data_IF_986914457233
#
_entry.id   IF_986914457233
#
_cell.length_a   1.000
_cell.length_b   1.000
_cell.length_c   1.000
_cell.angle_alpha   90.00
_cell.angle_beta   90.00
_cell.angle_gamma   90.00
#
_symmetry.space_group_name_H-M   'P 1'
#
loop_
_entity.id
_entity.type
_entity.pdbx_description
1 polymer ?
#
# COMPACT_ATOMS: atom_id res chain seq x y z
N UNK A 1 4.00 -2.44 -9.26
CA UNK A 1 4.13 -1.96 -7.86
C UNK A 1 3.54 -3.04 -6.97
N UNK A 2 3.74 -2.93 -5.66
CA UNK A 2 3.03 -3.78 -4.72
C UNK A 2 1.51 -3.58 -4.89
N UNK A 3 0.71 -4.65 -4.92
CA UNK A 3 -0.74 -4.56 -5.04
C UNK A 3 -1.39 -3.53 -4.11
N UNK A 4 -1.00 -3.53 -2.83
CA UNK A 4 -1.64 -2.66 -1.85
C UNK A 4 -1.35 -1.19 -2.16
N UNK A 5 -0.21 -0.85 -2.77
CA UNK A 5 0.12 0.55 -2.99
C UNK A 5 -0.75 1.19 -4.07
N UNK A 6 -1.49 0.38 -4.83
CA UNK A 6 -2.52 0.87 -5.74
C UNK A 6 -3.89 1.00 -5.06
N UNK A 7 -3.99 0.67 -3.77
CA UNK A 7 -5.24 0.55 -3.05
C UNK A 7 -5.07 1.16 -1.65
N UNK A 8 -5.22 2.50 -1.50
CA UNK A 8 -4.83 3.29 -0.34
C UNK A 8 -4.79 2.53 0.99
N UNK A 9 -5.94 2.16 1.54
CA UNK A 9 -6.06 1.49 2.84
C UNK A 9 -5.04 0.34 3.02
N UNK A 10 -4.85 -0.44 1.95
CA UNK A 10 -3.93 -1.57 1.85
C UNK A 10 -2.51 -1.11 2.23
N UNK A 11 -2.09 0.03 1.71
CA UNK A 11 -0.79 0.60 1.94
C UNK A 11 -0.68 1.56 3.11
N UNK A 12 -1.80 2.16 3.51
CA UNK A 12 -1.89 2.76 4.83
C UNK A 12 -1.60 1.71 5.88
N UNK A 13 -2.12 0.51 5.65
CA UNK A 13 -1.83 -0.69 6.44
C UNK A 13 -0.46 -1.32 6.12
N UNK A 14 0.34 -0.72 5.21
CA UNK A 14 1.69 -1.14 4.91
C UNK A 14 2.50 0.07 4.44
N UNK A 15 2.75 1.03 5.32
CA UNK A 15 3.51 2.22 5.03
C UNK A 15 4.77 1.91 4.22
N UNK A 16 5.46 0.85 4.64
CA UNK A 16 6.64 0.27 4.02
C UNK A 16 6.71 0.38 2.50
N UNK A 17 5.60 0.19 1.78
CA UNK A 17 5.62 0.14 0.32
C UNK A 17 5.44 1.48 -0.35
N UNK A 18 4.76 2.38 0.32
CA UNK A 18 3.98 3.43 -0.36
C UNK A 18 3.94 4.76 0.39
N UNK A 19 4.14 4.75 1.70
#
# INVERSE_FOLDING_TARGET
RDPCCYHPTCNMSNPQICX
#
